data_IF_741336269733
#
_entry.id   IF_741336269733
#
_cell.length_a   1.000
_cell.length_b   1.000
_cell.length_c   1.000
_cell.angle_alpha   90.00
_cell.angle_beta   90.00
_cell.angle_gamma   90.00
#
_symmetry.space_group_name_H-M   'P 1'
#
loop_
_entity.id
_entity.type
_entity.pdbx_description
1 polymer ?
#
# COMPACT_ATOMS: atom_id res chain seq x y z
N UNK A 1 35.82 -52.77 -16.49
CA UNK A 1 36.59 -51.56 -16.27
C UNK A 1 35.83 -50.86 -15.17
N UNK A 2 36.69 -51.52 -13.87
CA UNK A 2 35.60 -51.02 -12.97
C UNK A 2 36.64 -50.89 -11.39
N UNK A 3 37.53 -49.48 -11.24
CA UNK A 3 38.85 -49.21 -11.36
C UNK A 3 39.71 -48.23 -10.64
N UNK A 4 38.77 -46.92 -10.31
CA UNK A 4 39.83 -46.11 -9.79
C UNK A 4 39.11 -45.45 -9.03
N UNK A 5 38.16 -45.80 -8.16
CA UNK A 5 37.31 -44.40 -7.27
C UNK A 5 37.23 -45.14 -6.23
N UNK A 6 38.26 -46.29 -5.59
CA UNK A 6 38.20 -46.84 -4.34
C UNK A 6 39.70 -46.66 -3.95
N UNK A 7 39.96 -46.23 -3.45
CA UNK A 7 41.53 -46.00 -2.66
C UNK A 7 42.11 -44.16 -2.32
N UNK A 8 40.85 -43.47 -1.89
CA UNK A 8 41.31 -42.14 -1.36
C UNK A 8 40.25 -41.83 0.02
N UNK A 9 40.19 -42.51 1.19
CA UNK A 9 39.20 -42.83 2.23
C UNK A 9 39.59 -43.56 3.57
N UNK A 10 41.09 -42.81 3.39
CA UNK A 10 42.00 -43.27 4.93
C UNK A 10 43.21 -42.10 4.83
N UNK A 11 42.31 -40.84 5.93
CA UNK A 11 43.26 -40.15 6.20
C UNK A 11 42.46 -39.17 7.32
N UNK A 12 42.36 -39.67 8.36
CA UNK A 12 42.21 -39.15 9.85
C UNK A 12 41.52 -37.37 9.47
N UNK A 13 40.22 -37.77 10.52
CA UNK A 13 39.89 -36.67 11.29
C UNK A 13 40.61 -36.16 12.54
N UNK A 14 40.64 -35.05 12.77
CA UNK A 14 40.91 -34.45 14.17
C UNK A 14 39.83 -34.04 13.97
N UNK A 15 39.40 -34.59 15.51
CA UNK A 15 38.39 -33.63 16.53
C UNK A 15 38.80 -32.14 17.19
N UNK A 16 37.61 -31.84 17.29
CA UNK A 16 37.70 -31.10 18.54
C UNK A 16 38.25 -29.57 18.07
N UNK A 17 36.85 -28.98 18.05
CA UNK A 17 36.74 -27.31 18.37
C UNK A 17 37.69 -26.09 17.75
N UNK A 18 37.40 -25.10 16.69
CA UNK A 18 37.47 -24.01 17.32
C UNK A 18 36.17 -23.17 16.04
N UNK A 19 35.59 -22.51 16.59
CA UNK A 19 34.73 -21.82 16.27
C UNK A 19 35.06 -20.75 16.31
N UNK A 20 35.51 -19.82 14.96
CA UNK A 20 36.33 -18.29 14.55
C UNK A 20 34.84 -18.36 14.02
N UNK A 21 34.16 -17.89 14.89
CA UNK A 21 33.44 -15.96 14.30
C UNK A 21 35.17 -15.27 13.84
N UNK A 22 34.52 -14.69 12.25
CA UNK A 22 34.80 -13.86 11.97
C UNK A 22 33.48 -13.17 11.01
N UNK A 23 32.72 -13.15 11.62
CA UNK A 23 31.59 -11.58 11.27
C UNK A 23 32.02 -11.02 10.38
N UNK A 24 31.13 -11.38 8.65
CA UNK A 24 31.22 -10.04 8.04
C UNK A 24 30.23 -9.84 7.24
N UNK A 25 28.73 -10.47 7.59
CA UNK A 25 27.62 -10.27 7.24
C UNK A 25 26.74 -9.44 7.97
N UNK A 26 26.82 -9.40 8.93
CA UNK A 26 25.27 -8.84 10.39
C UNK A 26 25.27 -7.28 9.87
N UNK A 27 25.81 -6.31 9.68
CA UNK A 27 25.72 -5.18 9.14
C UNK A 27 24.94 -5.18 7.47
N UNK A 28 25.45 -5.66 6.68
CA UNK A 28 24.31 -5.76 5.51
C UNK A 28 22.71 -6.38 5.64
N UNK A 29 22.45 -7.04 6.44
CA UNK A 29 21.51 -7.48 7.17
C UNK A 29 20.49 -6.98 8.06
N UNK A 30 21.31 -5.86 8.92
CA UNK A 30 20.78 -5.23 9.53
C UNK A 30 20.61 -3.42 8.52
N UNK A 31 21.28 -3.62 7.86
CA UNK A 31 21.10 -2.29 6.98
C UNK A 31 19.78 -2.21 5.81
N UNK A 32 19.73 -3.84 5.20
CA UNK A 32 18.58 -3.71 4.63
C UNK A 32 17.31 -4.17 5.49
N UNK A 33 17.02 -4.67 6.75
CA UNK A 33 16.13 -4.47 7.46
C UNK A 33 16.00 -2.67 7.86
N UNK A 34 16.61 -2.23 7.89
CA UNK A 34 16.52 -0.37 8.72
C UNK A 34 15.99 0.11 7.18
N UNK A 35 16.50 -0.12 5.85
CA UNK A 35 15.82 0.58 4.72
C UNK A 35 14.45 -0.06 4.89
N UNK A 36 14.53 -1.82 5.01
CA UNK A 36 13.06 -1.87 4.77
C UNK A 36 11.76 -1.54 5.68
N UNK A 37 11.92 -1.23 6.94
CA UNK A 37 11.56 -0.63 8.20
C UNK A 37 11.36 0.99 7.45
N UNK A 38 11.92 1.84 7.30
CA UNK A 38 11.93 2.72 6.64
C UNK A 38 11.18 3.19 5.70
N UNK A 39 10.85 2.32 4.37
CA UNK A 39 10.39 2.09 3.59
C UNK A 39 9.05 1.74 3.82
N UNK A 40 8.98 1.11 4.87
CA UNK A 40 7.29 0.88 5.61
C UNK A 40 7.04 1.34 6.58
N UNK A 41 7.53 2.82 6.76
CA UNK A 41 7.08 3.65 7.95
C UNK A 41 6.74 5.08 7.00
N UNK A 42 7.49 5.09 5.45
CA UNK A 42 7.25 6.06 4.51
C UNK A 42 5.84 5.91 4.02
N UNK A 43 5.46 4.39 3.42
CA UNK A 43 4.02 3.81 3.07
C UNK A 43 2.87 4.28 3.93
N UNK A 44 3.05 3.97 5.22
CA UNK A 44 2.31 4.10 6.18
C UNK A 44 1.77 5.30 6.48
N UNK A 45 2.73 6.35 6.28
CA UNK A 45 2.41 7.67 6.57
C UNK A 45 1.76 8.51 5.32
N UNK A 46 1.91 8.02 4.17
CA UNK A 46 1.47 8.37 2.83
C UNK A 46 0.01 7.79 2.65
N UNK A 47 0.11 6.22 3.49
CA UNK A 47 -1.39 6.22 3.98
C UNK A 47 -2.41 7.18 5.33
N UNK A 48 -2.41 8.34 4.52
CA UNK A 48 -3.17 9.30 5.41
C UNK A 48 -4.45 9.19 4.75
N UNK A 49 -5.27 8.78 5.94
CA UNK A 49 -6.98 8.02 5.92
C UNK A 49 -7.37 9.54 4.86
N UNK A 50 -8.16 8.78 3.66
CA UNK A 50 -9.34 9.10 3.05
C UNK A 50 -10.36 9.91 4.17
N UNK A 51 -10.83 11.23 3.92
CA UNK A 51 -11.25 11.78 4.59
C UNK A 51 -12.87 11.00 4.95
N UNK A 52 -13.27 10.63 6.36
CA UNK A 52 -14.70 9.62 6.40
C UNK A 52 -15.79 10.99 5.57
N UNK A 53 -16.53 9.95 4.54
CA UNK A 53 -17.20 11.19 4.37
C UNK A 53 -18.39 11.25 5.46
N UNK A 54 -18.28 12.48 5.50
CA UNK A 54 -19.44 12.69 6.58
C UNK A 54 -21.17 12.30 6.40
N UNK A 55 -21.26 11.73 5.26
CA UNK A 55 -22.80 11.44 5.07
C UNK A 55 -23.42 9.93 4.94
N UNK A 56 -24.11 9.70 6.31
CA UNK A 56 -24.74 8.45 6.32
C UNK A 56 -25.89 8.44 5.92
N UNK A 57 -26.78 7.28 5.63
CA UNK A 57 -28.17 7.12 5.21
C UNK A 57 -28.88 7.96 6.03
N UNK A 58 -29.83 8.53 5.93
CA UNK A 58 -31.03 8.97 6.25
C UNK A 58 -30.67 10.17 7.06
N UNK A 59 -29.18 10.22 6.65
CA UNK A 59 -29.17 12.12 7.15
C UNK A 59 -30.02 12.73 5.90
N UNK A 60 -30.01 14.03 6.13
CA UNK A 60 -30.55 15.62 5.26
C UNK A 60 -29.61 15.39 4.64
N UNK A 61 -29.28 15.39 3.58
CA UNK A 61 -28.20 15.68 2.30
C UNK A 61 -28.03 16.92 2.38
N UNK A 62 -26.53 17.20 2.89
CA UNK A 62 -26.02 18.34 2.78
C UNK A 62 -26.24 19.72 1.51
N UNK A 63 -26.69 21.15 1.64
CA UNK A 63 -27.11 21.97 0.81
C UNK A 63 -26.16 22.49 -0.33
N UNK A 64 -26.13 22.66 -1.59
CA UNK A 64 -25.18 23.06 -2.46
C UNK A 64 -25.29 23.90 -3.58
N UNK A 65 -25.29 24.83 -3.69
CA UNK A 65 -25.50 25.21 -4.74
C UNK A 65 -24.33 25.43 -5.90
N UNK A 66 -24.70 24.96 -7.44
CA UNK A 66 -23.91 25.03 -8.43
C UNK A 66 -24.79 25.86 -9.52
N UNK A 67 -23.65 26.41 -10.57
CA UNK A 67 -24.07 26.69 -11.83
C UNK A 67 -24.62 25.35 -13.03
N UNK A 68 -25.54 25.45 -13.63
CA UNK A 68 -26.03 24.59 -14.38
C UNK A 68 -24.68 24.92 -16.10
N UNK A 69 -25.35 24.08 -16.64
CA UNK A 69 -24.69 24.30 -18.38
C UNK A 69 -25.23 26.11 -19.02
N UNK A 70 -26.15 26.30 -18.57
CA UNK A 70 -27.05 27.81 -19.49
C UNK A 70 -26.12 29.20 -17.95
N UNK A 71 -25.16 28.78 -16.91
CA UNK A 71 -24.85 29.69 -16.01
C UNK A 71 -26.15 29.88 -15.14
N UNK A 72 -26.93 29.51 -15.18
CA UNK A 72 -28.12 29.47 -14.08
C UNK A 72 -28.14 28.75 -12.79
N UNK A 73 -28.42 29.53 -11.50
CA UNK A 73 -27.92 28.75 -10.31
C UNK A 73 -29.21 27.59 -10.13
N UNK A 74 -28.71 26.49 -9.44
CA UNK A 74 -29.54 25.92 -8.89
C UNK A 74 -28.74 25.23 -7.51
N UNK A 75 -30.37 25.42 -6.66
CA UNK A 75 -29.84 24.85 -5.37
C UNK A 75 -30.58 23.06 -5.11
N UNK A 76 -29.51 22.65 -3.77
CA UNK A 76 -30.05 21.19 -3.78
C UNK A 76 -31.55 21.23 -3.50
N UNK A 77 -31.46 21.98 -2.29
CA UNK A 77 -33.01 22.30 -1.44
C UNK A 77 -33.84 22.58 -2.47
N UNK A 78 -34.06 22.93 -3.93
CA UNK A 78 -35.02 23.53 -4.28
C UNK A 78 -35.87 22.39 -4.65
N UNK A 79 -35.38 20.90 -4.90
CA UNK A 79 -35.53 19.95 -5.04
C UNK A 79 -36.21 18.73 -4.02
N UNK A 80 -36.34 19.61 -2.60
CA UNK A 80 -36.40 18.75 -1.59
C UNK A 80 -38.21 18.45 -1.58
N UNK A 81 -39.07 17.49 -1.45
CA UNK A 81 -40.05 16.82 -1.15
C UNK A 81 -40.71 17.48 -2.29
N UNK A 82 -40.36 16.92 -3.73
CA UNK A 82 -40.61 17.53 -4.78
C UNK A 82 -40.20 16.16 -5.85
N UNK A 83 -39.39 15.52 -6.00
CA UNK A 83 -38.90 14.58 -6.13
C UNK A 83 -37.65 14.10 -5.88
N UNK A 84 -37.59 12.71 -6.57
CA UNK A 84 -36.41 11.85 -5.70
C UNK A 84 -34.96 12.66 -7.07
N UNK A 85 -33.83 12.86 -6.49
CA UNK A 85 -32.59 13.35 -7.08
C UNK A 85 -31.71 12.32 -6.64
N UNK A 86 -30.55 11.74 -8.29
CA UNK A 86 -29.59 11.25 -8.19
C UNK A 86 -28.44 12.39 -8.16
N UNK A 87 -27.47 12.12 -7.27
CA UNK A 87 -25.85 13.06 -7.68
C UNK A 87 -24.74 12.33 -7.95
N UNK A 88 -24.52 12.61 -9.06
CA UNK A 88 -23.35 11.72 -9.77
C UNK A 88 -22.22 12.76 -9.37
N UNK A 89 -20.55 12.38 -9.20
CA UNK A 89 -19.39 13.13 -9.37
C UNK A 89 -18.81 12.44 -9.84
N UNK A 90 -18.31 13.55 -10.97
CA UNK A 90 -17.45 12.92 -12.58
C UNK A 90 -16.06 14.10 -12.22
N UNK A 91 -14.58 13.41 -12.07
CA UNK A 91 -13.57 14.23 -11.78
C UNK A 91 -13.32 14.85 -13.45
N UNK A 92 -13.66 14.34 -14.42
CA UNK A 92 -13.26 14.52 -15.74
C UNK A 92 -14.04 14.88 -16.37
N UNK A 93 -15.08 15.61 -16.98
CA UNK A 93 -16.20 15.73 -18.65
C UNK A 93 -15.50 15.42 -19.62
N UNK A 94 -15.84 14.11 -20.42
CA UNK A 94 -15.28 13.43 -22.01
C UNK A 94 -14.24 12.67 -21.98
N UNK A 95 -14.49 12.26 -21.08
CA UNK A 95 -13.17 10.83 -20.88
C UNK A 95 -14.17 9.43 -20.72
N UNK A 96 -13.37 8.14 -20.93
CA UNK A 96 -13.91 6.88 -21.14
C UNK A 96 -13.81 6.83 -19.97
N UNK A 97 -14.53 6.40 -18.89
CA UNK A 97 -14.83 5.81 -17.03
C UNK A 97 -14.15 5.08 -17.24
#
# INVERSE_FOLDING_TARGET
MKSIWTALQHATFPDGKHQEHLMRKPILGFLTALLLATLATAYAADQAAAPDPKVKVGDTAPDFKLRDQNGKEVKLSDFRGKKNVVLAFYVFAFTGG
#
